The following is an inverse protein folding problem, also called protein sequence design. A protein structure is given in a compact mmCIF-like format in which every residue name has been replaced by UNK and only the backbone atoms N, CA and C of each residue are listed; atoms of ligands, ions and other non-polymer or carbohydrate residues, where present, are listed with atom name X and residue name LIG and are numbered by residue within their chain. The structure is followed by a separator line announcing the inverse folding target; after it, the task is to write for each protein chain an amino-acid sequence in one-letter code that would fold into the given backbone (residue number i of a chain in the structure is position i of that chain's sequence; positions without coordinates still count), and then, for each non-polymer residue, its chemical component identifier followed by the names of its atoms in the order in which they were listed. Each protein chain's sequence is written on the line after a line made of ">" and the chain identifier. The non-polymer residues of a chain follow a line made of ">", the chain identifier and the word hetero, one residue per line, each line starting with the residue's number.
data_IF_487927984759
#
_entry.id   IF_487927984759
#
_cell.length_a   1.000
_cell.length_b   1.000
_cell.length_c   1.000
_cell.angle_alpha   90.00
_cell.angle_beta   90.00
_cell.angle_gamma   90.00
#
_symmetry.space_group_name_H-M   'P 1'
#
loop_
_entity.id
_entity.type
_entity.pdbx_description
1 polymer ?
#
# COMPACT_ATOMS: atom_id res chain seq x y z
N UNK A 1 19.26 -10.41 1.20
CA UNK A 1 18.80 -9.23 0.90
C UNK A 1 17.37 -8.78 1.90
N UNK A 2 17.00 -8.58 2.42
CA UNK A 2 15.22 -8.62 3.42
C UNK A 2 15.08 -7.22 2.68
N UNK A 3 14.19 -7.04 1.67
CA UNK A 3 13.77 -5.47 0.72
C UNK A 3 12.71 -5.16 2.11
N UNK A 4 13.00 -3.90 2.85
CA UNK A 4 11.77 -3.09 3.15
C UNK A 4 10.52 -2.98 3.08
N UNK A 5 9.43 -3.55 3.96
CA UNK A 5 8.02 -3.39 4.14
C UNK A 5 7.92 -1.97 2.98
N UNK A 6 7.32 -1.88 1.98
CA UNK A 6 6.96 -0.95 1.25
C UNK A 6 5.78 0.26 2.14
N UNK A 7 5.82 1.39 1.72
CA UNK A 7 4.62 2.32 2.56
C UNK A 7 3.67 2.33 1.56
N UNK A 8 2.54 1.98 2.12
CA UNK A 8 1.02 1.88 0.78
C UNK A 8 0.87 3.18 0.01
N UNK A 9 1.15 4.21 0.02
CA UNK A 9 0.69 5.50 -0.70
C UNK A 9 2.04 5.03 -1.99
N UNK A 10 3.11 5.83 -1.50
CA UNK A 10 4.20 5.56 -2.96
C UNK A 10 4.06 4.03 -4.01
N UNK A 11 3.56 3.40 -3.29
CA UNK A 11 2.89 1.75 -3.69
C UNK A 11 1.80 2.01 -4.11
N UNK A 12 0.91 2.58 -4.15
CA UNK A 12 -0.38 2.62 -4.53
C UNK A 12 -0.04 3.77 -5.74
N UNK A 13 0.67 4.39 -5.33
CA UNK A 13 0.63 5.41 -6.93
C UNK A 13 1.69 4.88 -7.71
N UNK A 14 2.67 3.96 -7.44
CA UNK A 14 3.51 3.11 -8.53
C UNK A 14 2.40 2.07 -9.25
N UNK A 15 0.89 1.30 -9.02
CA UNK A 15 0.63 0.82 -9.00
C UNK A 15 -0.78 1.47 -10.05
N UNK A 16 -1.02 2.50 -9.66
CA UNK A 16 -2.12 3.34 -10.69
C UNK A 16 -1.26 4.16 -11.62
N UNK A 17 0.09 4.20 -11.66
CA UNK A 17 0.75 4.53 -12.76
C UNK A 17 1.58 3.57 -13.74
N UNK A 18 1.17 2.47 -13.30
CA UNK A 18 1.56 0.96 -13.84
C UNK A 18 0.20 0.41 -15.14
N UNK A 19 -0.88 1.50 -14.58
CA UNK A 19 -2.17 0.90 -15.42
C UNK A 19 -2.41 -0.85 -15.38
N UNK A 20 -1.95 -1.82 -14.74
CA UNK A 20 -1.76 -2.89 -15.02
C UNK A 20 -2.94 -3.73 -14.28
N UNK A 21 -3.22 -3.16 -13.47
CA UNK A 21 -4.75 -3.54 -12.59
C UNK A 21 -5.69 -3.10 -13.11
N UNK A 22 -6.61 -3.91 -13.68
CA UNK A 22 -7.99 -3.45 -13.73
C UNK A 22 -8.76 -2.80 -13.24
N UNK A 23 -9.52 -1.80 -13.84
CA UNK A 23 -10.46 -0.55 -12.70
C UNK A 23 -9.67 -0.13 -11.96
N UNK A 24 -8.01 -0.14 -11.86
CA UNK A 24 -7.14 0.50 -10.65
C UNK A 24 -6.76 1.75 -11.62
N UNK A 25 -7.31 2.92 -11.55
CA UNK A 25 -6.42 4.40 -12.44
C UNK A 25 -7.28 5.52 -11.88
N UNK A 26 -5.86 6.25 -11.96
CA UNK A 26 -6.14 7.79 -11.96
C UNK A 26 -7.58 8.10 -13.28
N UNK A 27 -8.15 9.52 -12.12
CA UNK A 27 -9.27 9.68 -12.98
C UNK A 27 -9.19 10.79 -13.53
N UNK A 28 -8.35 11.80 -13.26
CA UNK A 28 -7.30 13.20 -13.81
C UNK A 28 -6.23 12.97 -14.06
N UNK A 29 -5.53 13.97 -14.95
CA UNK A 29 -4.00 14.45 -15.49
C UNK A 29 -3.32 14.87 -14.31
N UNK A 30 -3.58 15.57 -13.24
CA UNK A 30 -3.56 15.61 -12.05
C UNK A 30 -2.83 14.78 -10.87
N UNK A 31 -3.44 14.16 -11.43
CA UNK A 31 -3.26 12.83 -10.57
C UNK A 31 -3.68 12.77 -8.94
N UNK A 32 -4.64 13.38 -8.79
CA UNK A 32 -4.97 13.74 -7.47
C UNK A 32 -6.56 13.02 -6.86
N UNK A 33 -7.21 12.43 -8.37
CA UNK A 33 -8.10 11.39 -7.95
C UNK A 33 -8.06 10.22 -8.83
N UNK A 34 -8.36 8.86 -8.25
CA UNK A 34 -8.23 7.95 -8.52
C UNK A 34 -8.86 6.55 -8.09
N UNK A 35 -9.52 5.54 -8.72
CA UNK A 35 -10.10 5.02 -8.60
C UNK A 35 -9.77 3.26 -8.00
N UNK A 36 -10.79 2.89 -7.17
CA UNK A 36 -10.08 1.47 -6.73
C UNK A 36 -11.38 0.14 -7.38
N UNK A 37 -11.94 -0.38 -7.71
CA UNK A 37 -12.67 -1.35 -7.73
C UNK A 37 -13.23 -1.89 -6.54
N UNK A 38 -14.11 -2.15 -5.59
CA UNK A 38 -14.95 -2.53 -4.43
C UNK A 38 -15.66 -3.44 -4.23
N UNK A 39 -15.97 -4.24 -4.92
CA UNK A 39 -17.19 -5.26 -5.38
C UNK A 39 -17.21 -6.13 -4.29
N UNK A 40 -18.26 -6.72 -3.35
CA UNK A 40 -18.26 -7.49 -2.52
C UNK A 40 -18.11 -8.76 -2.76
N UNK A 41 -17.38 -9.01 -1.77
CA UNK A 41 -17.27 -10.77 -1.79
C UNK A 41 -18.18 -12.09 -1.88
N UNK A 42 -19.40 -11.39 -1.26
CA UNK A 42 -20.52 -12.42 -1.05
C UNK A 42 -21.09 -12.38 -2.71
N UNK A 43 -20.78 -11.43 -3.58
CA UNK A 43 -21.33 -11.56 -4.89
C UNK A 43 -21.11 -12.77 -5.85
N UNK A 44 -22.19 -13.56 -6.33
CA UNK A 44 -22.24 -14.84 -7.09
C UNK A 44 -20.71 -14.38 -8.32
N UNK A 45 -21.45 -13.07 -9.04
CA UNK A 45 -20.32 -12.90 -10.15
C UNK A 45 -18.63 -12.46 -9.60
N UNK A 46 -18.16 -12.29 -8.01
CA UNK A 46 -17.11 -12.07 -7.14
C UNK A 46 -16.21 -12.86 -8.04
N UNK A 47 -14.98 -12.47 -8.64
CA UNK A 47 -13.97 -13.22 -9.22
C UNK A 47 -12.36 -12.76 -8.46
N UNK A 48 -11.07 -13.61 -8.64
CA UNK A 48 -10.49 -13.26 -7.67
C UNK A 48 -9.55 -12.16 -8.64
N UNK A 49 -10.11 -11.56 -10.16
CA UNK A 49 -9.18 -10.25 -10.57
C UNK A 49 -9.77 -9.50 -9.92
N UNK A 50 -11.07 -8.79 -8.99
CA UNK A 50 -11.85 -8.24 -8.50
C UNK A 50 -11.05 -7.78 -7.29
N UNK A 51 -10.06 -8.65 -7.00
CA UNK A 51 -9.79 -8.11 -5.66
C UNK A 51 -8.27 -7.85 -6.14
N UNK A 52 -7.49 -7.69 -7.31
CA UNK A 52 -6.29 -8.00 -7.38
C UNK A 52 -5.00 -6.73 -6.82
N UNK A 53 -5.60 -5.67 -6.54
CA UNK A 53 -4.99 -4.52 -5.78
C UNK A 53 -4.69 -4.79 -4.27
N UNK A 54 -6.04 -5.97 -3.53
CA UNK A 54 -5.75 -6.21 -2.00
C UNK A 54 -4.94 -7.17 -2.25
N UNK A 55 -4.77 -8.13 -3.32
CA UNK A 55 -3.74 -9.31 -3.19
C UNK A 55 -2.50 -8.98 -3.04
N UNK A 56 -2.42 -7.65 -4.34
CA UNK A 56 -0.82 -7.46 -4.72
C UNK A 56 -0.21 -6.16 -3.63
N UNK A 57 -1.39 -5.96 -2.59
CA UNK A 57 -0.65 -5.27 -1.15
C UNK A 57 -0.14 -6.32 -0.56
N UNK A 58 -1.29 -7.13 -0.28
CA UNK A 58 -0.63 -8.40 0.70
C UNK A 58 0.39 -8.99 0.28
N UNK A 59 0.78 -9.18 -1.19
CA UNK A 59 1.74 -10.15 -1.11
C UNK A 59 3.44 -9.10 -1.05
N UNK A 60 2.86 -7.48 -1.66
CA UNK A 60 4.48 -6.11 -1.42
C UNK A 60 4.35 -5.95 -0.28
N UNK A 61 3.15 -6.07 1.32
CA UNK A 61 3.73 -5.78 2.20
C UNK A 61 4.20 -7.32 2.95
N UNK A 62 4.14 -8.13 2.11
CA UNK A 62 4.68 -9.59 3.07
C UNK A 62 3.61 -9.96 3.54
N UNK A 63 2.85 -10.20 4.27
CA UNK A 63 1.56 -10.84 4.61
C UNK A 63 1.37 -11.97 3.80
N UNK A 64 0.61 -11.89 2.61
CA UNK A 64 0.67 -13.24 1.49
C UNK A 64 2.07 -13.29 0.63
N UNK A 65 2.29 -14.85 0.70
CA UNK A 65 3.36 -15.23 -0.28
C UNK A 65 2.55 -16.46 -1.41
N UNK A 66 2.29 -15.97 -2.30
CA UNK A 66 1.73 -16.96 -3.31
C UNK A 66 2.32 -18.62 -3.33
N UNK A 67 1.97 -19.16 -3.28
CA UNK A 67 2.14 -20.83 -3.18
C UNK A 67 2.70 -21.35 -1.82
N UNK A 68 2.93 -20.56 -0.45
CA UNK A 68 2.97 -20.52 1.08
C UNK A 68 1.73 -20.61 1.86
N UNK A 69 1.57 -19.46 1.26
CA UNK A 69 0.09 -18.67 2.02
C UNK A 69 -1.39 -19.46 1.65
N UNK A 70 -2.27 -19.44 1.97
CA UNK A 70 -3.52 -19.51 1.70
C UNK A 70 -4.23 -18.48 1.38
N UNK A 71 -4.67 -18.14 0.19
CA UNK A 71 -5.73 -17.02 0.18
C UNK A 71 -6.60 -16.34 1.04
N UNK A 72 -6.96 -15.16 1.06
CA UNK A 72 -8.05 -14.92 2.29
C UNK A 72 -7.98 -13.29 1.77
N UNK A 73 -9.16 -13.30 0.76
CA UNK A 73 -9.82 -11.97 0.43
C UNK A 73 -10.06 -11.06 1.23
N UNK A 74 -11.31 -11.33 2.56
CA UNK A 74 -11.58 -11.04 3.12
C UNK A 74 -10.40 -9.62 3.92
N UNK A 75 -9.74 -10.72 4.81
CA UNK A 75 -8.14 -10.23 5.31
C UNK A 75 -7.66 -9.00 4.48
N UNK A 76 -7.22 -9.33 3.11
CA UNK A 76 -6.58 -8.22 2.63
C UNK A 76 -7.08 -7.54 2.52
N UNK A 77 -8.43 -7.19 1.44
CA UNK A 77 -9.60 -5.95 1.84
C UNK A 77 -9.42 -5.42 2.78
N UNK A 78 -9.80 -6.09 4.13
CA UNK A 78 -10.00 -5.32 5.27
C UNK A 78 -8.49 -4.69 5.91
N UNK A 79 -7.62 -4.85 5.23
CA UNK A 79 -5.99 -4.87 5.80
C UNK A 79 -5.67 -3.15 5.31
N UNK A 80 -6.08 -3.34 3.44
CA UNK A 80 -5.43 -2.60 2.72
C UNK A 80 -6.49 -1.74 2.75
N UNK A 81 -7.94 -1.41 3.38
CA UNK A 81 -8.84 -0.88 3.61
C UNK A 81 -8.32 0.51 5.04
N UNK A 82 -7.97 -0.17 5.79
CA UNK A 82 -7.51 0.29 6.87
C UNK A 82 -5.87 0.68 6.91
N UNK A 83 -5.52 0.26 5.93
CA UNK A 83 -3.96 1.05 5.62
C UNK A 83 -4.18 2.64 5.24
N UNK A 84 -5.30 2.48 4.31
CA UNK A 84 -5.77 3.73 3.46
C UNK A 84 -6.22 5.09 4.51
N UNK A 85 -7.45 4.29 5.31
CA UNK A 85 -7.75 5.24 6.37
C UNK A 85 -7.24 5.86 7.22
N UNK A 86 -5.86 5.35 7.72
CA UNK A 86 -4.96 6.13 8.15
C UNK A 86 -4.42 6.83 7.98
N UNK A 87 -4.79 7.76 6.46
CA UNK A 87 -3.79 8.79 5.59
C UNK A 87 -4.23 10.09 6.09
N UNK A 88 -3.72 10.85 6.54
CA UNK A 88 -4.66 12.46 6.49
C UNK A 88 -4.49 13.04 5.31
N UNK A 89 -3.47 12.57 4.65
CA UNK A 89 -3.41 13.29 3.10
C UNK A 89 -4.64 12.77 2.43
N UNK A 90 -5.33 10.93 2.57
CA UNK A 90 -6.09 11.07 1.50
C UNK A 90 -7.59 10.63 2.25
N UNK A 91 -8.34 11.05 1.09
CA UNK A 91 -10.16 11.16 1.91
C UNK A 91 -10.61 10.24 0.43
N UNK A 92 -11.50 9.51 1.36
CA UNK A 92 -12.78 9.32 0.61
C UNK A 92 -14.06 10.39 -0.59
N UNK A 93 -13.63 10.22 -1.41
CA UNK A 93 -14.37 11.41 -2.46
C UNK A 93 -15.74 10.84 -2.98
N UNK A 94 -16.21 9.54 -3.23
CA UNK A 94 -17.05 8.88 -3.43
C UNK A 94 -17.09 7.25 -3.14
N UNK A 95 -18.27 6.78 -2.76
CA UNK A 95 -18.27 5.56 -2.58
C UNK A 95 -19.70 5.18 -3.41
N UNK A 96 -19.36 4.21 -4.76
CA UNK A 96 -19.94 3.55 -5.81
C UNK A 96 -19.72 2.27 -5.45
N UNK A 97 -19.66 1.29 -3.93
CA UNK A 97 -19.40 0.10 -3.67
C UNK A 97 -20.48 -1.14 -3.78
N UNK A 98 -22.12 -0.01 -3.86
CA UNK A 98 -23.01 -0.78 -4.10
C UNK A 98 -23.35 -0.50 -5.73
N UNK A 99 -22.56 0.02 -6.58
CA UNK A 99 -23.32 -0.28 -7.96
C UNK A 99 -23.42 -1.39 -8.36
N UNK A 100 -24.09 -1.91 -8.60
CA UNK A 100 -24.76 -3.25 -10.04
C UNK A 100 -23.68 -3.30 -10.69
N UNK A 101 -23.02 -2.51 -11.43
CA UNK A 101 -21.85 -2.56 -12.74
C UNK A 101 -20.92 -2.74 -12.58
N UNK A 102 -20.39 -1.44 -11.76
CA UNK A 102 -19.07 -1.65 -11.80
C UNK A 102 -19.00 -0.97 -9.86
N UNK A 103 -19.02 -1.16 -9.38
CA UNK A 103 -19.08 -1.19 -7.82
C UNK A 103 -17.42 -0.60 -7.38
N UNK A 104 -16.90 0.36 -7.45
CA UNK A 104 -16.09 0.75 -6.95
C UNK A 104 -15.83 2.06 -6.33
N UNK A 105 -15.02 2.69 -5.78
CA UNK A 105 -14.27 3.67 -4.80
C UNK A 105 -13.75 4.88 -5.16
N UNK A 106 -13.56 5.97 -5.15
CA UNK A 106 -13.43 7.69 -5.62
C UNK A 106 -12.67 8.15 -4.35
N UNK A 107 -10.77 7.92 -4.10
CA UNK A 107 -10.50 8.94 -3.63
C UNK A 107 -9.55 9.62 -3.73
N UNK A 108 -9.51 10.39 -3.31
CA UNK A 108 -8.70 11.97 -3.54
C UNK A 108 -7.55 12.24 -2.20
N UNK A 109 -6.51 12.77 -2.80
CA UNK A 109 -5.43 13.40 -2.19
C UNK A 109 -6.07 14.51 -1.69
N UNK A 110 -5.55 14.83 -0.42
CA UNK A 110 -5.98 16.23 0.26
C UNK A 110 -4.93 17.32 -0.29
N UNK A 111 -4.79 18.12 -1.16
CA UNK A 111 -3.69 19.48 -0.90
C UNK A 111 -3.72 20.20 0.08
N UNK A 112 -3.57 19.61 1.35
CA UNK A 112 -4.08 20.06 2.90
C UNK A 112 -2.08 21.24 2.65
N UNK A 113 -1.94 22.24 2.34
CA UNK A 113 -1.25 22.88 1.81
C UNK A 113 -0.04 22.85 0.76
N UNK A 114 -0.06 23.26 -0.32
CA UNK A 114 0.42 23.55 -1.44
C UNK A 114 2.04 23.84 -1.13
N UNK A 115 2.79 23.01 -0.97
CA UNK A 115 4.43 22.94 -0.77
C UNK A 115 5.75 21.81 -0.52
N UNK A 116 4.64 20.65 0.10
CA UNK A 116 5.67 19.42 -0.06
C UNK A 116 4.53 18.28 -0.24
N UNK A 117 5.38 17.87 -0.93
CA UNK A 117 5.61 15.96 -1.87
C UNK A 117 6.86 16.39 -1.40
N UNK A 118 6.97 16.06 0.19
CA UNK A 118 8.85 15.70 0.42
C UNK A 118 9.01 14.46 -0.51
N UNK A 119 9.99 14.95 -1.69
CA UNK A 119 11.07 13.70 -2.00
C UNK A 119 10.47 12.84 -1.17
N UNK A 120 10.69 11.76 -2.18
CA UNK A 120 10.51 10.08 -1.56
C UNK A 120 12.17 9.92 -1.50
N UNK A 121 12.39 10.07 -0.30
CA UNK A 121 14.35 9.48 -0.28
C UNK A 121 15.37 10.49 -0.05
N UNK A 122 15.91 11.05 1.24
CA UNK A 122 16.64 11.09 1.57
C UNK A 122 16.64 10.95 3.11
N UNK A 123 16.64 9.32 3.38
CA UNK A 123 17.60 9.01 4.93
C UNK A 123 19.07 9.35 4.57
N UNK A 124 19.68 10.53 5.59
CA UNK A 124 20.94 10.22 5.74
C UNK A 124 21.26 9.18 6.61
N UNK A 125 21.97 7.99 5.13
CA UNK A 125 23.32 7.37 5.78
C UNK A 125 24.23 8.36 6.90
N UNK A 126 24.01 8.06 8.08
CA UNK A 126 25.14 8.51 8.45
C UNK A 126 26.10 6.92 8.89
N UNK A 127 27.15 6.98 7.66
CA UNK A 127 28.33 5.98 8.28
C UNK A 127 28.60 6.58 9.24
N UNK A 128 28.68 5.20 9.97
CA UNK A 128 29.12 5.55 11.73
C UNK A 128 30.01 4.17 11.92
N UNK A 129 31.12 3.84 10.60
CA UNK A 129 32.20 3.16 10.58
C UNK A 129 33.09 3.18 11.99
N UNK A 130 32.80 2.27 12.54
CA UNK A 130 34.23 1.12 12.93
C UNK A 130 34.97 2.16 14.10
N UNK A 131 35.24 1.64 15.03
CA UNK A 131 36.83 1.55 15.89
C UNK A 131 36.35 0.37 16.57
N UNK A 132 37.16 -0.81 16.63
CA UNK A 132 37.48 -2.25 17.46
C UNK A 132 38.95 -1.73 18.41
N UNK A 133 38.48 -1.89 19.90
CA UNK A 133 39.28 -1.87 20.66
C UNK A 133 38.90 -3.17 22.07
N UNK A 134 38.74 -4.60 22.10
CA UNK A 134 39.37 -5.78 22.43
C UNK A 134 40.65 -4.86 23.70
N UNK A 135 40.74 -5.63 24.74
CA UNK A 135 40.48 -6.74 25.26
C UNK A 135 41.34 -7.29 26.93
N UNK A 136 40.75 -7.55 27.48
CA UNK A 136 41.38 -8.27 29.07
C UNK A 136 41.28 -7.35 30.22
N UNK A 137 40.99 -7.52 31.34
CA UNK A 137 41.55 -9.05 32.11
C UNK A 137 40.50 -9.06 33.37
N UNK A 138 41.03 -10.32 33.88
CA UNK A 138 41.26 -10.64 36.12
C UNK A 138 39.85 -10.39 36.72
N UNK A 139 38.95 -11.82 37.03
CA UNK A 139 39.50 -12.46 37.78
C UNK A 139 39.06 -12.09 39.80
N UNK A 140 38.42 -12.85 40.02
CA UNK A 140 38.24 -13.75 41.52
C UNK A 140 38.35 -12.39 42.41
N UNK A 141 37.04 -12.32 43.45
CA UNK A 141 36.65 -13.26 44.16
C UNK A 141 35.38 -12.93 44.87
#
# INVERSE_FOLDING_TARGET
>A
MATPKPRILPWLVSQLDSGKLEGVAWLNESHTRFRIPWKHGLRHDAQQQDFGIFQAWAQASGAYTPGKDKPDLPTWKRNFRSALNRKEVLRLAEDRSRDPHDPHKIYEFVSSGIGDYPELDTSPETDGRCSTSDTQHGSSR
#
